data_IF_912801794904
#
_entry.id   IF_912801794904
#
_cell.length_a   1.000
_cell.length_b   1.000
_cell.length_c   1.000
_cell.angle_alpha   90.00
_cell.angle_beta   90.00
_cell.angle_gamma   90.00
#
_symmetry.space_group_name_H-M   'P 1'
#
loop_
_entity.id
_entity.type
_entity.pdbx_description
1 polymer ?
#
# COMPACT_ATOMS: atom_id res chain seq x y z
N UNK A 1 -10.26 -28.10 -19.97
CA UNK A 1 -9.56 -28.61 -18.98
C UNK A 1 -9.38 -28.49 -17.77
N UNK A 2 -10.51 -29.66 -17.00
CA UNK A 2 -10.88 -29.86 -15.17
C UNK A 2 -9.52 -29.62 -14.49
N UNK A 3 -9.36 -29.18 -13.63
CA UNK A 3 -8.79 -29.09 -12.03
C UNK A 3 -9.63 -29.33 -11.10
N UNK A 4 -9.47 -30.45 -10.35
CA UNK A 4 -10.24 -30.90 -9.10
C UNK A 4 -9.89 -30.18 -7.93
N UNK A 5 -10.71 -29.81 -7.20
CA UNK A 5 -10.90 -29.71 -5.94
C UNK A 5 -9.96 -30.86 -4.81
N UNK A 6 -8.98 -30.39 -3.97
CA UNK A 6 -8.62 -31.56 -3.10
C UNK A 6 -9.51 -30.63 -1.46
N UNK A 7 -10.14 -31.04 -1.18
CA UNK A 7 -10.77 -30.56 0.11
C UNK A 7 -9.99 -32.23 0.94
N UNK A 8 -9.18 -31.99 2.24
CA UNK A 8 -8.87 -33.06 3.18
C UNK A 8 -8.94 -32.46 4.63
N UNK A 9 -10.12 -32.93 4.70
CA UNK A 9 -10.78 -32.90 6.48
C UNK A 9 -10.28 -34.33 6.76
N UNK A 10 -9.16 -34.30 7.89
CA UNK A 10 -8.81 -35.05 8.74
C UNK A 10 -8.83 -35.24 10.28
N UNK A 11 -10.00 -35.87 10.35
CA UNK A 11 -10.81 -35.95 11.37
C UNK A 11 -9.81 -37.52 12.45
N UNK A 12 -9.39 -37.03 13.60
CA UNK A 12 -8.51 -37.97 14.32
C UNK A 12 -9.60 -38.11 15.89
N UNK A 13 -10.47 -39.03 15.46
CA UNK A 13 -11.23 -39.31 17.05
C UNK A 13 -10.45 -40.13 17.78
N UNK A 14 -9.55 -39.84 18.68
CA UNK A 14 -9.41 -41.04 19.73
C UNK A 14 -10.36 -41.47 20.77
N UNK A 15 -10.38 -42.72 20.85
CA UNK A 15 -11.57 -43.74 21.70
C UNK A 15 -10.77 -44.21 22.47
N UNK A 16 -10.56 -44.13 23.78
CA UNK A 16 -9.76 -45.24 24.84
C UNK A 16 -10.91 -45.15 25.73
N UNK A 17 -11.68 -46.38 26.09
CA UNK A 17 -12.39 -46.73 26.78
C UNK A 17 -11.58 -47.47 28.30
N UNK A 18 -12.19 -47.04 29.27
CA UNK A 18 -12.35 -48.16 30.88
C UNK A 18 -11.49 -47.76 31.20
N UNK A 19 -11.83 -47.66 32.63
CA UNK A 19 -11.69 -48.55 33.90
C UNK A 19 -12.96 -47.33 35.23
N UNK A 20 -13.80 -48.40 35.15
CA UNK A 20 -14.47 -48.27 36.72
C UNK A 20 -13.73 -48.84 37.98
N UNK A 21 -13.76 -48.04 38.92
CA UNK A 21 -13.12 -48.19 40.02
C UNK A 21 -14.50 -47.51 41.24
N UNK A 22 -14.99 -47.79 41.92
CA UNK A 22 -15.88 -47.41 42.81
C UNK A 22 -14.96 -46.90 43.96
N UNK A 23 -15.06 -45.98 44.86
CA UNK A 23 -14.80 -45.60 45.91
C UNK A 23 -15.34 -44.41 46.62
N UNK A 24 -16.49 -44.50 47.32
CA UNK A 24 -17.14 -43.02 48.10
C UNK A 24 -16.96 -42.38 48.98
N UNK A 25 -16.37 -41.28 49.12
CA UNK A 25 -16.52 -40.48 49.85
C UNK A 25 -16.51 -38.95 49.84
N UNK A 26 -17.24 -38.16 50.20
CA UNK A 26 -17.13 -36.39 50.26
C UNK A 26 -17.43 -35.85 48.61
N UNK A 27 -18.49 -35.66 48.66
CA UNK A 27 -18.58 -34.47 47.79
C UNK A 27 -18.98 -33.08 48.73
N UNK A 28 -18.33 -32.21 48.48
CA UNK A 28 -18.51 -30.78 48.76
C UNK A 28 -17.18 -30.08 48.86
N UNK A 29 -16.49 -29.74 47.62
CA UNK A 29 -15.52 -28.80 47.42
C UNK A 29 -14.90 -28.39 46.10
N UNK A 30 -15.42 -29.33 45.22
CA UNK A 30 -15.00 -29.15 43.58
C UNK A 30 -16.07 -28.22 42.72
N UNK A 31 -17.10 -27.46 43.05
CA UNK A 31 -17.81 -26.60 41.99
C UNK A 31 -17.35 -25.34 42.20
N UNK A 32 -16.87 -24.55 43.25
CA UNK A 32 -16.08 -23.08 43.39
C UNK A 32 -15.18 -22.93 42.57
N UNK A 33 -14.24 -24.10 42.48
CA UNK A 33 -12.72 -23.94 41.73
C UNK A 33 -12.95 -23.53 39.91
N UNK A 34 -14.16 -24.69 39.45
CA UNK A 34 -14.27 -24.42 38.69
C UNK A 34 -14.84 -23.65 37.74
N UNK A 35 -16.05 -22.76 37.95
CA UNK A 35 -16.79 -21.49 37.89
C UNK A 35 -15.61 -20.67 38.02
N UNK A 36 -14.85 -20.32 38.87
CA UNK A 36 -13.82 -19.32 38.86
C UNK A 36 -12.91 -19.10 37.92
N UNK A 37 -12.34 -20.61 37.65
CA UNK A 37 -11.60 -20.47 36.60
C UNK A 37 -11.76 -20.28 34.98
N UNK A 38 -13.08 -20.32 34.15
CA UNK A 38 -13.95 -20.61 33.48
C UNK A 38 -14.16 -18.34 33.05
N UNK A 39 -14.40 -18.17 34.05
CA UNK A 39 -14.45 -16.54 34.28
C UNK A 39 -13.49 -16.01 34.11
N UNK A 40 -11.99 -16.55 34.52
CA UNK A 40 -10.85 -15.99 34.41
C UNK A 40 -10.64 -16.40 33.04
N UNK A 41 -10.51 -17.16 32.14
CA UNK A 41 -10.60 -17.35 31.06
C UNK A 41 -11.00 -16.46 29.78
N UNK A 42 -12.10 -16.37 30.41
CA UNK A 42 -13.34 -15.38 29.40
C UNK A 42 -12.99 -13.96 29.70
N UNK A 43 -12.55 -13.53 30.77
CA UNK A 43 -11.75 -11.92 30.99
C UNK A 43 -10.68 -12.30 30.18
N UNK A 44 -9.41 -13.26 30.39
CA UNK A 44 -8.89 -12.88 29.73
C UNK A 44 -9.10 -12.72 27.89
N UNK A 45 -9.22 -13.92 27.59
CA UNK A 45 -10.02 -13.97 26.27
C UNK A 45 -10.78 -12.59 25.58
N UNK A 46 -11.41 -11.61 26.32
CA UNK A 46 -12.29 -10.59 26.33
C UNK A 46 -10.85 -9.36 25.96
N UNK A 47 -9.97 -9.20 27.14
CA UNK A 47 -8.94 -8.30 26.99
C UNK A 47 -7.87 -8.42 25.61
N UNK A 48 -7.86 -9.90 25.36
CA UNK A 48 -7.07 -10.04 24.59
C UNK A 48 -7.90 -10.03 23.06
N UNK A 49 -9.17 -9.55 23.06
CA UNK A 49 -9.73 -9.15 21.40
C UNK A 49 -9.59 -7.79 21.72
N UNK A 50 -9.86 -7.28 22.82
CA UNK A 50 -10.14 -5.83 23.12
C UNK A 50 -8.35 -5.40 22.52
N UNK A 51 -7.35 -6.12 22.92
CA UNK A 51 -6.11 -5.14 22.24
C UNK A 51 -6.05 -5.79 20.98
N UNK A 52 -6.14 -6.61 20.43
CA UNK A 52 -6.07 -7.02 19.29
C UNK A 52 -7.12 -5.71 18.76
N UNK A 53 -8.10 -6.04 18.70
CA UNK A 53 -9.11 -5.00 17.78
C UNK A 53 -8.24 -3.25 17.89
N UNK A 54 -7.82 -3.13 19.16
CA UNK A 54 -7.53 -1.66 19.41
C UNK A 54 -6.06 -1.88 18.19
N UNK A 55 -4.86 -2.83 18.34
CA UNK A 55 -4.04 -2.91 17.61
C UNK A 55 -4.35 -2.77 16.31
N UNK A 56 -5.37 -3.77 15.57
CA UNK A 56 -6.27 -3.51 14.64
C UNK A 56 -6.21 -1.98 13.84
N UNK A 57 -7.09 -1.58 14.76
CA UNK A 57 -7.34 0.39 14.16
C UNK A 57 -6.52 1.05 14.01
N UNK A 58 -5.46 0.73 15.19
CA UNK A 58 -4.04 1.83 15.28
C UNK A 58 -3.34 1.49 14.12
N UNK A 59 -3.39 -0.01 13.47
CA UNK A 59 -3.04 -0.11 12.04
C UNK A 59 -3.69 0.65 11.15
N UNK A 60 -5.02 0.27 10.88
CA UNK A 60 -5.31 0.79 9.82
C UNK A 60 -5.47 2.48 9.90
N UNK A 61 -5.42 3.03 10.87
CA UNK A 61 -5.35 4.48 10.75
C UNK A 61 -3.98 5.03 10.47
N UNK A 62 -2.80 4.23 10.73
CA UNK A 62 -1.64 4.49 10.44
C UNK A 62 -1.55 4.10 9.17
N UNK A 63 -2.00 3.55 8.50
CA UNK A 63 -1.83 3.13 7.05
C UNK A 63 -2.69 4.55 6.48
N UNK A 64 -3.75 4.60 6.86
CA UNK A 64 -4.92 5.60 5.84
C UNK A 64 -3.76 7.06 6.10
N UNK A 65 -2.85 7.50 7.21
CA UNK A 65 -2.08 8.38 7.90
C UNK A 65 -1.24 8.21 6.05
N UNK A 66 -0.60 6.93 5.78
CA UNK A 66 0.59 6.89 4.72
C UNK A 66 0.00 7.28 3.70
N UNK A 67 -1.03 6.26 3.62
CA UNK A 67 -2.13 7.19 1.95
C UNK A 67 -1.86 8.27 2.16
N UNK A 68 -2.62 8.80 2.64
CA UNK A 68 -2.86 10.34 2.60
C UNK A 68 -2.11 11.17 2.43
N UNK A 69 -0.73 11.07 3.39
CA UNK A 69 0.64 11.92 3.38
C UNK A 69 1.29 11.52 1.75
N UNK A 70 1.12 10.10 1.49
CA UNK A 70 1.84 9.59 -0.34
C UNK A 70 0.74 10.15 -1.43
N UNK A 71 -0.84 10.16 -1.19
CA UNK A 71 -1.33 10.91 -2.25
C UNK A 71 -1.19 12.73 -1.96
N UNK A 72 -0.90 13.37 -1.05
CA UNK A 72 -0.57 14.60 -1.52
C UNK A 72 0.49 14.76 -2.18
N UNK A 73 2.13 13.77 -2.20
CA UNK A 73 2.98 14.12 -2.90
C UNK A 73 2.63 13.73 -4.36
N UNK A 74 2.38 14.96 -4.99
CA UNK A 74 1.98 15.03 -6.59
C UNK A 74 3.69 15.38 -7.62
N UNK A 75 4.90 16.20 -6.84
CA UNK A 75 6.25 15.68 -7.93
C UNK A 75 6.97 15.10 -7.74
N UNK A 76 7.33 14.55 -8.82
CA UNK A 76 8.72 13.89 -8.62
C UNK A 76 9.79 13.99 -9.14
N UNK A 77 10.66 14.07 -8.37
CA UNK A 77 12.07 14.90 -9.00
C UNK A 77 13.34 13.82 -9.72
N UNK A 78 14.04 14.00 -11.04
CA UNK A 78 14.76 13.30 -11.12
C UNK A 78 16.19 13.86 -11.19
N UNK A 79 17.22 12.94 -11.19
CA UNK A 79 18.54 13.50 -11.81
C UNK A 79 18.91 13.73 -12.82
N UNK A 80 19.82 14.65 -13.39
CA UNK A 80 20.66 15.47 -14.60
C UNK A 80 20.15 13.74 -15.42
N UNK A 81 19.74 14.41 -16.88
CA UNK A 81 19.46 13.08 -17.64
C UNK A 81 19.11 12.05 -17.59
N UNK A 82 18.39 11.74 -16.33
CA UNK A 82 17.84 10.63 -16.21
C UNK A 82 16.29 10.77 -16.41
N UNK A 83 16.06 9.21 -16.80
CA UNK A 83 14.68 9.10 -16.99
C UNK A 83 14.09 8.21 -16.08
N UNK A 84 14.50 7.86 -14.63
CA UNK A 84 13.94 6.96 -14.19
C UNK A 84 14.10 7.56 -12.58
N UNK A 85 12.60 7.39 -12.18
CA UNK A 85 12.63 8.36 -11.19
C UNK A 85 12.94 7.14 -10.00
N UNK A 86 13.26 7.69 -8.93
CA UNK A 86 13.95 7.80 -7.54
C UNK A 86 13.48 6.21 -7.00
N UNK A 87 14.75 5.73 -6.79
CA UNK A 87 13.85 4.42 -5.74
C UNK A 87 12.77 4.93 -4.86
N UNK A 88 13.02 6.28 -3.77
CA UNK A 88 12.35 6.13 -2.54
C UNK A 88 10.54 6.89 -3.14
N UNK A 89 10.91 6.88 -4.37
CA UNK A 89 9.38 7.60 -4.82
C UNK A 89 8.68 6.08 -5.21
N UNK A 90 8.92 5.08 -5.03
CA UNK A 90 8.04 3.50 -5.18
C UNK A 90 6.90 3.71 -4.86
N UNK A 91 7.15 3.30 -3.13
CA UNK A 91 5.73 3.51 -2.77
C UNK A 91 5.23 4.59 -2.61
N UNK A 92 4.98 5.43 -3.01
CA UNK A 92 4.19 6.77 -3.03
C UNK A 92 3.95 6.59 -4.41
N UNK A 93 4.71 6.05 -5.27
CA UNK A 93 3.68 6.02 -6.58
C UNK A 93 2.90 4.60 -6.88
N UNK A 94 2.77 3.59 -5.78
CA UNK A 94 2.79 2.36 -5.45
C UNK A 94 0.71 2.77 -4.92
N UNK A 95 1.00 3.76 -3.52
CA UNK A 95 -0.56 4.46 -3.51
C UNK A 95 -0.94 5.20 -4.43
N UNK A 96 -0.49 5.81 -5.15
CA UNK A 96 -1.44 6.42 -6.30
C UNK A 96 -1.75 5.17 -7.56
N UNK A 97 -1.00 4.37 -7.58
CA UNK A 97 -1.41 3.11 -8.31
C UNK A 97 -3.09 2.63 -7.80
N UNK A 98 -2.65 2.20 -6.69
CA UNK A 98 -3.50 1.61 -5.66
C UNK A 98 -4.95 2.59 -5.58
N UNK A 99 -4.98 4.20 -5.67
CA UNK A 99 -6.21 5.17 -5.84
C UNK A 99 -6.97 5.41 -6.81
N UNK A 100 -5.95 4.71 -8.34
CA UNK A 100 -6.81 4.78 -9.61
C UNK A 100 -7.32 3.67 -9.64
N UNK A 101 -6.62 2.25 -9.16
CA UNK A 101 -7.26 1.38 -9.32
C UNK A 101 -8.74 0.78 -8.53
N UNK A 102 -8.96 1.73 -7.50
CA UNK A 102 -9.85 1.81 -6.40
C UNK A 102 -11.19 2.56 -6.85
N UNK A 103 -10.72 3.41 -7.54
CA UNK A 103 -11.80 4.75 -7.96
C UNK A 103 -11.54 4.83 -9.56
N UNK A 104 -12.22 3.86 -10.44
CA UNK A 104 -11.94 3.84 -12.08
C UNK A 104 -12.60 4.93 -13.25
N UNK A 105 -13.20 5.93 -12.38
CA UNK A 105 -13.78 6.95 -12.77
C UNK A 105 -12.65 8.56 -12.70
N UNK A 106 -11.63 8.14 -12.09
CA UNK A 106 -10.61 8.90 -11.95
C UNK A 106 -9.79 9.00 -12.83
N UNK A 107 -9.15 10.47 -13.17
CA UNK A 107 -8.27 10.78 -14.27
C UNK A 107 -7.10 11.46 -13.56
N UNK A 108 -6.14 11.21 -14.49
CA UNK A 108 -4.72 12.35 -14.17
C UNK A 108 -3.92 12.15 -15.11
N UNK A 109 -3.24 13.73 -15.19
CA UNK A 109 -2.03 14.09 -16.18
C UNK A 109 -0.79 14.17 -15.47
N UNK A 110 0.26 12.86 -15.99
CA UNK A 110 1.18 13.38 -15.80
C UNK A 110 1.83 14.11 -16.99
N UNK A 111 2.65 15.52 -16.20
CA UNK A 111 3.10 16.64 -17.13
C UNK A 111 5.06 16.50 -16.85
N UNK A 112 5.69 15.66 -17.74
CA UNK A 112 6.89 15.91 -17.94
C UNK A 112 7.49 17.64 -17.90
N UNK A 113 8.74 17.12 -17.33
CA UNK A 113 9.55 19.03 -17.36
C UNK A 113 11.15 18.43 -17.32
N UNK A 114 12.13 19.32 -18.16
CA UNK A 114 13.47 19.16 -18.02
C UNK A 114 14.18 20.47 -17.44
N UNK A 115 15.34 20.59 -16.90
CA UNK A 115 15.71 21.80 -17.02
C UNK A 115 16.09 22.57 -18.45
N UNK A 116 16.78 23.53 -18.35
CA UNK A 116 17.04 24.37 -19.91
C UNK A 116 18.09 23.97 -20.62
N UNK A 117 18.87 22.45 -20.07
CA UNK A 117 20.18 22.23 -20.81
C UNK A 117 20.02 21.47 -21.94
N UNK A 118 20.45 21.60 -22.78
CA UNK A 118 20.20 20.53 -24.37
C UNK A 118 19.45 21.46 -25.34
N UNK A 119 18.82 20.84 -25.91
CA UNK A 119 17.93 21.36 -26.89
C UNK A 119 16.68 20.76 -26.58
N UNK A 120 15.50 21.53 -27.13
CA UNK A 120 13.74 22.19 -26.41
C UNK A 120 13.70 20.41 -27.36
N UNK A 121 13.75 20.12 -28.46
CA UNK A 121 13.42 18.90 -28.91
C UNK A 121 13.77 17.60 -27.83
N UNK A 122 15.69 17.27 -27.44
CA UNK A 122 15.80 16.56 -26.64
C UNK A 122 15.48 16.61 -25.10
N UNK A 123 15.00 17.93 -24.64
CA UNK A 123 14.31 18.06 -23.26
C UNK A 123 12.68 18.20 -23.28
N UNK A 124 11.87 17.96 -24.72
CA UNK A 124 10.61 17.71 -24.89
C UNK A 124 10.60 16.56 -24.78
N UNK A 125 11.55 15.38 -25.53
CA UNK A 125 11.48 13.91 -25.33
C UNK A 125 11.78 13.20 -24.38
N UNK A 126 12.99 14.08 -23.25
CA UNK A 126 13.10 13.62 -22.19
C UNK A 126 12.02 14.06 -21.11
N UNK A 127 11.15 14.53 -21.13
CA UNK A 127 10.14 14.81 -20.30
C UNK A 127 8.87 13.86 -20.81
N UNK A 128 9.19 13.71 -21.93
CA UNK A 128 8.08 12.28 -22.25
C UNK A 128 8.66 10.74 -21.87
N UNK A 129 9.61 10.97 -21.99
CA UNK A 129 10.51 9.53 -21.49
C UNK A 129 10.12 9.35 -19.65
N UNK A 130 10.15 10.15 -19.04
CA UNK A 130 9.96 10.52 -17.17
C UNK A 130 8.76 10.68 -17.18
N UNK A 131 7.61 10.76 -17.84
CA UNK A 131 6.20 11.06 -17.30
C UNK A 131 5.56 9.33 -18.10
N UNK A 132 6.38 9.01 -19.05
CA UNK A 132 6.16 7.44 -19.31
C UNK A 132 6.47 6.16 -18.65
N UNK A 133 7.69 6.77 -17.73
CA UNK A 133 8.38 5.84 -16.78
C UNK A 133 7.29 5.78 -15.42
N UNK A 134 6.77 6.70 -15.14
CA UNK A 134 5.91 6.55 -14.09
C UNK A 134 4.74 5.96 -15.02
N UNK A 135 3.97 6.58 -15.89
CA UNK A 135 2.87 6.05 -16.03
C UNK A 135 3.06 4.36 -16.17
N UNK A 136 3.98 3.65 -16.61
CA UNK A 136 4.10 2.58 -16.99
C UNK A 136 4.44 1.88 -15.48
N UNK A 137 4.96 2.19 -14.83
CA UNK A 137 4.92 2.29 -13.09
C UNK A 137 3.78 1.62 -12.36
N UNK A 138 2.39 3.28 -12.66
CA UNK A 138 1.27 2.52 -12.28
C UNK A 138 0.13 1.85 -13.02
N UNK A 139 0.50 1.35 -14.11
CA UNK A 139 -0.35 0.35 -15.00
C UNK A 139 0.04 -1.04 -14.43
N UNK A 140 1.52 -1.06 -13.92
CA UNK A 140 1.84 -2.47 -13.75
C UNK A 140 1.81 -2.66 -11.92
N UNK A 141 1.23 -1.23 -11.13
CA UNK A 141 0.87 -1.33 -10.07
C UNK A 141 -0.86 -1.37 -9.90
N UNK A 142 -1.74 -1.73 -11.13
CA UNK A 142 -2.99 -1.68 -11.06
C UNK A 142 -3.95 -0.31 -11.61
N UNK A 143 -3.51 0.19 -12.16
CA UNK A 143 -3.86 1.75 -12.83
C UNK A 143 -4.15 1.30 -14.03
N UNK A 144 -5.64 1.53 -14.70
CA UNK A 144 -5.81 1.54 -16.13
C UNK A 144 -5.27 2.79 -17.09
N UNK A 145 -4.48 2.43 -17.58
CA UNK A 145 -3.93 2.77 -19.10
C UNK A 145 -5.07 4.01 -19.32
N UNK A 146 -6.26 3.71 -19.75
CA UNK A 146 -7.40 5.12 -19.63
C UNK A 146 -7.57 5.90 -18.90
N UNK A 147 -6.90 5.69 -17.57
CA UNK A 147 -6.63 7.10 -16.40
C UNK A 147 -5.80 7.92 -16.44
N UNK A 148 -4.82 7.79 -17.31
CA UNK A 148 -3.70 8.59 -17.37
C UNK A 148 -3.59 9.20 -18.59
N UNK A 149 -3.12 10.23 -18.64
CA UNK A 149 -2.89 10.95 -19.62
C UNK A 149 -1.54 11.55 -19.79
N UNK A 150 -0.28 11.34 -20.51
CA UNK A 150 0.87 12.16 -20.63
C UNK A 150 1.21 12.94 -21.48
N UNK A 151 1.51 14.41 -20.79
CA UNK A 151 2.28 15.55 -21.73
C UNK A 151 3.66 16.21 -21.13
N UNK A 152 4.48 15.80 -22.29
CA UNK A 152 5.82 17.08 -22.08
C UNK A 152 5.39 18.47 -22.59
N UNK A 153 6.33 18.82 -21.65
CA UNK A 153 6.56 20.59 -21.62
C UNK A 153 8.16 20.57 -21.99
N UNK A 154 8.78 19.58 -21.91
CA UNK A 154 10.27 19.77 -21.85
C UNK A 154 11.02 21.07 -20.61
N UNK A 155 11.05 21.82 -21.17
CA UNK A 155 12.11 23.01 -20.63
C UNK A 155 11.18 24.31 -20.27
N UNK A 156 9.85 23.92 -21.66
CA UNK A 156 9.29 25.29 -22.21
C UNK A 156 8.23 25.61 -20.49
N UNK A 157 7.99 25.10 -19.35
CA UNK A 157 7.14 25.49 -18.14
C UNK A 157 8.27 24.97 -16.98
N UNK A 158 9.12 25.81 -17.12
CA UNK A 158 9.86 26.18 -15.55
C UNK A 158 8.94 26.22 -14.69
N UNK A 159 9.55 25.19 -13.03
CA UNK A 159 8.72 25.78 -11.75
C UNK A 159 9.83 26.60 -11.18
N UNK A 160 11.20 27.23 -11.85
CA UNK A 160 11.90 27.67 -10.82
C UNK A 160 12.94 28.44 -12.51
N UNK A 161 13.09 29.46 -12.48
CA UNK A 161 13.60 30.61 -13.65
C UNK A 161 15.16 30.69 -13.44
N UNK A 162 15.75 30.40 -12.46
CA UNK A 162 17.38 29.83 -11.68
C UNK A 162 18.13 29.14 -12.47
N UNK A 163 19.07 30.06 -12.65
CA UNK A 163 20.31 28.74 -13.52
C UNK A 163 21.32 28.29 -12.77
N UNK A 164 20.61 28.03 -11.40
CA UNK A 164 21.41 27.45 -10.51
C UNK A 164 21.13 25.89 -10.67
N UNK A 165 22.22 25.36 -10.10
CA UNK A 165 21.79 23.50 -9.79
C UNK A 165 20.80 23.18 -9.07
N UNK A 166 20.29 23.65 -8.09
CA UNK A 166 19.18 23.71 -7.02
C UNK A 166 17.64 24.13 -7.91
N UNK A 167 17.83 25.28 -8.68
CA UNK A 167 16.36 25.04 -10.02
C UNK A 167 16.55 24.48 -11.14
N UNK A 168 17.22 24.14 -11.67
CA UNK A 168 17.28 22.66 -12.41
C UNK A 168 16.80 21.64 -11.66
N UNK A 169 17.26 21.16 -10.43
CA UNK A 169 16.60 20.08 -9.76
C UNK A 169 14.94 20.30 -9.68
N UNK A 170 14.73 21.60 -9.55
CA UNK A 170 12.94 21.83 -9.43
C UNK A 170 12.45 21.64 -10.59
N UNK A 171 13.35 21.63 -12.00
CA UNK A 171 13.04 21.97 -12.97
C UNK A 171 12.86 20.53 -13.56
N UNK A 172 13.87 19.86 -13.35
CA UNK A 172 13.52 18.14 -13.33
C UNK A 172 12.63 17.41 -12.68
N UNK A 173 11.27 17.24 -13.05
CA UNK A 173 10.22 16.70 -12.30
C UNK A 173 9.27 16.06 -13.44
N UNK A 174 8.60 15.55 -12.88
CA UNK A 174 6.91 15.31 -13.37
C UNK A 174 6.20 15.34 -12.30
N UNK A 175 4.74 15.95 -12.71
CA UNK A 175 4.07 16.61 -11.83
C UNK A 175 2.52 15.38 -12.53
N UNK A 176 2.02 15.12 -11.23
CA UNK A 176 0.89 14.67 -10.94
C UNK A 176 -0.60 15.62 -11.08
N UNK A 177 -1.14 15.89 -12.04
CA UNK A 177 -2.34 16.75 -12.46
C UNK A 177 -3.42 16.16 -12.65
N UNK A 178 -5.07 16.47 -11.44
CA UNK A 178 -6.15 16.39 -12.24
C UNK A 178 -6.68 17.35 -12.98
N UNK A 179 -6.81 16.63 -13.91
CA UNK A 179 -7.45 17.11 -15.32
C UNK A 179 -8.86 17.99 -15.07
#
# INVERSE_FOLDING_TARGET
MKITQFTKLALVIFALSGFVACSSTSEEAAESDVAQTESGVDATNRRAQEEAEAAAARAAAAEERMRRSALATRVFYFDFDVAEFRQGDRDVLTYHARDLAANPSKRIRLEGHADERGTREYNLALGERRANGILNYLIVNGASRNQIETVSYGEERPADRGTSEAAYQRNRRVEIIDP
#
